data_IF_982545292937
#
_entry.id   IF_982545292937
#
_cell.length_a   1.000
_cell.length_b   1.000
_cell.length_c   1.000
_cell.angle_alpha   90.00
_cell.angle_beta   90.00
_cell.angle_gamma   90.00
#
_symmetry.space_group_name_H-M   'P 1'
#
loop_
_entity.id
_entity.type
_entity.pdbx_description
1 polymer ?
#
# COMPACT_ATOMS: atom_id res chain seq x y z
N UNK A 1 -13.27 -36.45 13.70
CA UNK A 1 -14.32 -35.74 14.84
C UNK A 1 -13.57 -34.87 15.34
N UNK A 2 -12.20 -34.58 15.77
CA UNK A 2 -11.85 -33.46 16.94
C UNK A 2 -11.44 -32.29 15.98
N UNK A 3 -11.02 -32.50 14.14
CA UNK A 3 -10.90 -31.31 13.20
C UNK A 3 -12.16 -30.34 13.19
N UNK A 4 -13.11 -31.02 12.98
CA UNK A 4 -14.58 -30.60 13.67
C UNK A 4 -15.37 -30.13 14.82
N UNK A 5 -14.45 -29.95 15.69
CA UNK A 5 -14.67 -29.44 16.89
C UNK A 5 -13.92 -27.96 17.10
N UNK A 6 -12.31 -28.23 16.32
CA UNK A 6 -11.56 -27.55 16.32
C UNK A 6 -12.06 -26.36 15.25
N UNK A 7 -12.48 -26.79 14.27
CA UNK A 7 -13.10 -25.49 13.06
C UNK A 7 -14.39 -24.52 13.59
N UNK A 8 -15.48 -25.22 14.43
CA UNK A 8 -15.93 -24.91 15.05
C UNK A 8 -16.11 -23.91 16.40
N UNK A 9 -14.84 -24.20 17.28
CA UNK A 9 -14.71 -24.04 17.79
C UNK A 9 -13.70 -21.96 17.64
N UNK A 10 -12.78 -22.68 16.39
CA UNK A 10 -12.00 -21.19 15.74
C UNK A 10 -13.13 -20.54 15.12
N UNK A 11 -14.19 -21.28 14.32
CA UNK A 11 -15.15 -19.96 14.12
C UNK A 11 -16.08 -19.78 15.34
N UNK A 12 -16.36 -19.94 16.25
CA UNK A 12 -16.66 -19.09 17.25
C UNK A 12 -15.95 -18.24 18.20
N UNK A 13 -14.36 -17.97 17.96
CA UNK A 13 -13.45 -17.66 18.42
C UNK A 13 -12.82 -16.25 17.38
N UNK A 14 -13.47 -16.35 15.92
CA UNK A 14 -13.26 -15.79 14.93
C UNK A 14 -14.77 -14.72 15.81
N UNK A 15 -15.51 -15.14 15.18
CA UNK A 15 -17.15 -14.30 15.86
C UNK A 15 -17.32 -13.78 17.27
N UNK A 16 -16.30 -14.33 17.97
CA UNK A 16 -16.09 -13.79 18.95
C UNK A 16 -15.07 -12.48 19.50
N UNK A 17 -13.88 -12.16 18.26
CA UNK A 17 -13.32 -11.41 18.45
C UNK A 17 -13.68 -10.62 17.51
N UNK A 18 -14.47 -10.74 16.53
CA UNK A 18 -15.27 -9.62 15.73
C UNK A 18 -15.87 -8.82 16.53
N UNK A 19 -16.64 -9.52 17.66
CA UNK A 19 -17.74 -8.63 18.68
C UNK A 19 -16.37 -7.36 19.47
N UNK A 20 -15.73 -7.88 19.66
CA UNK A 20 -15.12 -6.81 20.22
C UNK A 20 -13.64 -5.93 19.75
N UNK A 21 -13.90 -5.78 18.16
CA UNK A 21 -13.08 -4.81 17.65
C UNK A 21 -13.21 -3.78 17.46
N UNK A 22 -12.87 -2.84 18.61
CA UNK A 22 -13.39 -1.03 17.85
C UNK A 22 -12.07 -0.66 17.21
N UNK A 23 -12.13 0.14 16.11
CA UNK A 23 -11.61 1.40 15.82
C UNK A 23 -11.12 2.09 16.46
N UNK A 24 -11.57 2.62 17.83
CA UNK A 24 -11.20 3.68 18.41
C UNK A 24 -10.29 3.06 19.54
N UNK A 25 -10.17 1.91 19.52
CA UNK A 25 -8.95 1.57 20.58
C UNK A 25 -8.01 0.64 19.81
N UNK A 26 -8.26 0.10 18.77
CA UNK A 26 -7.38 -0.19 17.35
C UNK A 26 -7.21 0.27 16.04
N UNK A 27 -5.89 0.86 16.18
CA UNK A 27 -5.74 1.96 15.34
C UNK A 27 -3.95 2.00 15.54
N UNK A 28 -3.79 2.52 14.08
CA UNK A 28 -2.00 3.03 13.83
C UNK A 28 -2.18 4.40 13.70
N UNK A 29 -1.21 5.03 14.08
CA UNK A 29 -0.79 6.29 14.17
C UNK A 29 0.11 6.61 12.68
N UNK A 30 -0.93 7.70 12.38
CA UNK A 30 -0.52 7.80 10.93
C UNK A 30 0.88 8.77 10.54
N UNK A 31 1.66 8.25 9.54
CA UNK A 31 3.17 8.62 9.56
C UNK A 31 3.50 10.00 8.63
N UNK A 32 4.11 11.02 9.42
CA UNK A 32 4.32 12.23 8.51
C UNK A 32 3.50 12.93 8.42
N UNK A 33 2.86 13.28 9.36
CA UNK A 33 1.40 13.82 9.52
C UNK A 33 1.30 15.81 9.14
N UNK A 34 2.50 15.74 9.76
CA UNK A 34 2.70 17.54 10.25
C UNK A 34 2.98 17.93 8.45
N UNK A 35 3.44 16.81 7.64
CA UNK A 35 3.53 16.97 6.15
C UNK A 35 2.48 16.71 5.30
N UNK A 36 1.88 16.03 5.89
CA UNK A 36 0.45 16.06 4.98
C UNK A 36 -0.99 16.52 5.11
N UNK A 37 -0.56 18.42 5.58
CA UNK A 37 -2.04 18.75 5.27
C UNK A 37 -1.72 20.16 4.19
N UNK A 38 -3.19 20.54 3.88
CA UNK A 38 -3.48 20.94 2.33
C UNK A 38 -2.39 22.19 2.30
N UNK A 39 -2.01 22.90 3.47
CA UNK A 39 -0.43 24.16 3.23
C UNK A 39 0.64 24.06 3.03
N UNK A 40 0.99 22.19 3.10
CA UNK A 40 2.21 21.59 2.66
C UNK A 40 2.40 21.19 0.78
N UNK A 41 3.19 22.70 -0.04
CA UNK A 41 3.23 22.63 -0.79
C UNK A 41 4.07 22.07 -1.22
N UNK A 42 4.59 21.24 -2.28
CA UNK A 42 5.40 21.18 -3.59
C UNK A 42 5.67 21.72 -4.34
N UNK A 43 6.60 22.28 -4.96
CA UNK A 43 7.39 22.33 -6.50
C UNK A 43 7.69 21.66 -7.15
N UNK A 44 7.12 21.80 -8.68
CA UNK A 44 7.10 20.53 -9.64
C UNK A 44 8.46 19.90 -9.87
N UNK A 45 8.40 18.79 -10.11
CA UNK A 45 9.35 17.59 -9.75
C UNK A 45 10.02 17.86 -8.42
N UNK A 46 9.69 18.25 -7.15
CA UNK A 46 10.19 18.19 -5.88
C UNK A 46 9.93 16.06 -5.50
N UNK A 47 11.28 15.83 -5.10
CA UNK A 47 11.01 14.25 -5.60
C UNK A 47 10.93 13.88 -3.72
N UNK A 48 10.90 14.69 -3.21
CA UNK A 48 10.03 14.01 -1.40
C UNK A 48 9.11 14.37 -1.08
N UNK A 49 8.50 13.92 -2.62
CA UNK A 49 6.83 13.60 -1.98
C UNK A 49 6.54 12.76 -1.07
N UNK A 50 5.68 12.25 -0.29
CA UNK A 50 4.89 11.44 -0.02
C UNK A 50 4.42 10.62 -0.95
N UNK A 51 3.90 9.14 -0.45
CA UNK A 51 3.25 8.14 -1.28
C UNK A 51 2.83 7.15 -0.42
N UNK A 52 1.14 7.00 -0.30
CA UNK A 52 0.45 5.82 0.32
C UNK A 52 0.39 4.89 -0.62
N UNK A 53 1.08 4.54 -1.75
CA UNK A 53 0.81 3.63 -2.44
C UNK A 53 1.41 2.06 -2.05
N UNK A 54 2.33 1.72 -0.69
CA UNK A 54 2.64 1.15 -0.08
C UNK A 54 2.22 1.29 1.24
N UNK A 55 0.95 2.27 1.45
CA UNK A 55 0.09 2.05 2.80
C UNK A 55 -0.80 1.12 3.05
N UNK A 56 -0.32 0.32 4.05
CA UNK A 56 -1.14 -1.15 4.89
C UNK A 56 -2.20 -0.49 4.60
N UNK A 57 -3.41 -1.33 4.82
CA UNK A 57 -5.20 -1.08 4.66
C UNK A 57 -5.07 -1.31 6.30
N UNK A 58 -6.01 -0.51 7.00
CA UNK A 58 -6.67 -0.76 8.39
C UNK A 58 -6.68 0.85 8.98
N UNK A 59 -7.36 0.94 9.66
CA UNK A 59 -7.82 2.16 11.16
C UNK A 59 -6.30 2.76 11.24
N UNK A 60 -6.65 4.05 11.04
CA UNK A 60 -5.66 5.24 11.22
C UNK A 60 -6.24 6.16 12.02
N UNK A 61 -5.07 6.53 13.53
CA UNK A 61 -5.42 7.80 13.75
C UNK A 61 -4.40 8.72 13.27
N UNK A 62 -5.02 10.19 12.78
CA UNK A 62 -4.37 11.13 12.83
C UNK A 62 -3.82 12.09 14.13
N UNK A 63 -2.81 12.47 14.36
CA UNK A 63 -2.53 13.17 15.90
C UNK A 63 -1.68 14.21 15.41
N UNK A 64 -2.03 15.51 15.15
CA UNK A 64 -1.58 16.47 14.24
C UNK A 64 -1.67 18.03 14.48
N UNK A 65 -0.85 18.94 15.01
CA UNK A 65 -0.86 20.19 14.88
C UNK A 65 -1.06 20.85 13.69
N UNK A 66 -1.35 19.86 12.63
CA UNK A 66 -2.03 20.94 10.90
C UNK A 66 -3.10 20.24 11.33
N UNK A 67 -4.24 19.85 12.51
CA UNK A 67 -5.47 19.47 11.99
C UNK A 67 -5.42 18.07 11.61
N UNK A 68 -6.61 17.23 12.44
CA UNK A 68 -6.09 15.73 12.23
C UNK A 68 -7.34 15.27 11.24
N UNK A 69 -7.72 16.40 10.58
CA UNK A 69 -9.29 15.87 9.47
C UNK A 69 -8.75 16.32 8.28
N UNK A 70 -9.37 15.08 7.36
CA UNK A 70 -8.68 14.78 6.05
C UNK A 70 -9.69 16.43 5.17
N UNK A 71 -9.50 17.10 4.87
CA UNK A 71 -10.37 18.10 4.09
C UNK A 71 -11.30 17.35 2.99
N UNK A 72 -12.54 18.14 3.33
CA UNK A 72 -13.72 17.92 2.15
C UNK A 72 -13.76 18.47 1.11
N UNK A 73 -12.65 19.18 0.59
CA UNK A 73 -12.56 20.06 -0.74
C UNK A 73 -11.57 19.68 -1.37
N UNK A 74 -11.28 19.65 -2.74
CA UNK A 74 -10.08 19.45 -3.32
C UNK A 74 -8.99 20.71 -3.27
N UNK A 75 -7.90 20.04 -2.69
CA UNK A 75 -6.41 20.66 -2.15
C UNK A 75 -5.77 21.30 -3.27
N UNK A 76 -5.75 20.94 -4.49
CA UNK A 76 -4.88 20.98 -5.65
C UNK A 76 -4.23 20.45 -5.78
N UNK A 77 -3.32 19.90 -7.19
CA UNK A 77 -2.12 18.86 -7.14
C UNK A 77 -1.24 19.57 -6.13
N UNK A 78 0.09 18.93 -6.18
CA UNK A 78 1.34 19.00 -5.59
C UNK A 78 0.95 20.37 -3.94
N UNK A 79 0.30 19.15 -3.21
CA UNK A 79 -0.37 19.68 -1.72
C UNK A 79 -0.35 18.44 -1.14
N UNK A 80 -0.98 18.60 0.47
CA UNK A 80 -0.52 17.53 1.44
C UNK A 80 1.05 16.57 1.41
N UNK A 81 1.73 17.76 1.09
CA UNK A 81 2.90 16.67 0.87
C UNK A 81 2.68 15.64 -0.39
N UNK A 82 2.53 15.77 -1.39
CA UNK A 82 2.09 14.85 -2.44
C UNK A 82 2.22 15.04 -3.81
N UNK A 83 2.78 14.40 -5.05
CA UNK A 83 1.81 15.08 -5.73
C UNK A 83 0.26 15.00 -6.46
N UNK A 84 0.16 13.75 -6.03
CA UNK A 84 -1.54 13.27 -6.24
C UNK A 84 -2.39 13.69 -4.63
N UNK A 85 -2.70 14.11 -4.29
CA UNK A 85 -3.79 13.88 -2.92
C UNK A 85 -5.13 13.28 -3.13
N UNK A 86 -5.44 12.88 -2.41
CA UNK A 86 -6.39 12.48 -1.94
C UNK A 86 -7.37 12.82 -0.91
N UNK A 87 -7.96 13.33 -1.00
CA UNK A 87 -9.12 14.03 -0.14
C UNK A 87 -10.72 13.64 0.20
N UNK A 88 -11.50 13.60 0.90
CA UNK A 88 -12.74 13.49 1.11
C UNK A 88 -13.79 14.24 0.23
N UNK A 89 -14.23 13.72 -0.45
CA UNK A 89 -15.93 13.85 -1.59
C UNK A 89 -16.80 13.89 -1.06
N UNK A 90 -17.14 14.23 0.12
CA UNK A 90 -18.24 14.58 1.19
C UNK A 90 -18.07 15.04 2.39
N UNK A 91 -18.74 14.53 3.38
CA UNK A 91 -18.77 15.13 5.04
C UNK A 91 -18.04 14.16 5.59
N UNK A 92 -17.41 14.41 6.80
CA UNK A 92 -16.97 13.67 7.85
C UNK A 92 -17.91 13.24 8.95
N UNK A 93 -18.56 12.11 9.72
CA UNK A 93 -19.09 12.15 11.25
C UNK A 93 -19.35 13.14 11.84
N UNK A 94 -20.49 13.90 12.25
CA UNK A 94 -20.15 14.67 13.35
C UNK A 94 -20.91 13.94 14.78
N UNK A 95 -21.34 13.05 14.93
CA UNK A 95 -21.97 12.56 16.35
C UNK A 95 -21.14 11.50 16.53
N UNK A 96 -20.78 11.60 18.08
CA UNK A 96 -20.09 10.74 18.54
C UNK A 96 -20.57 9.23 18.27
N UNK A 97 -19.65 8.07 18.56
CA UNK A 97 -20.21 7.14 17.83
C UNK A 97 -20.78 6.84 16.65
N UNK A 98 -21.00 7.95 15.87
CA UNK A 98 -20.94 7.89 13.99
C UNK A 98 -20.21 7.36 13.66
N UNK A 99 -20.25 5.82 12.30
CA UNK A 99 -19.34 5.89 11.30
C UNK A 99 -20.06 5.73 9.88
N UNK A 100 -19.59 6.35 9.09
CA UNK A 100 -19.64 6.41 7.92
C UNK A 100 -18.57 6.12 6.83
N UNK A 101 -19.39 5.59 5.59
CA UNK A 101 -18.70 5.36 4.27
C UNK A 101 -18.32 6.26 3.60
N UNK A 102 -17.20 6.92 3.64
CA UNK A 102 -16.88 7.64 2.96
C UNK A 102 -16.15 7.76 1.59
N UNK A 103 -16.58 8.63 0.35
CA UNK A 103 -15.76 8.39 -0.92
C UNK A 103 -14.98 9.47 -0.82
N UNK A 104 -13.39 8.82 -0.91
CA UNK A 104 -13.05 9.91 -1.56
C UNK A 104 -12.09 9.68 -2.71
N UNK A 105 -11.63 11.09 -2.91
CA UNK A 105 -10.78 10.98 -4.21
C UNK A 105 -9.45 11.19 -4.26
N UNK A 106 -8.88 10.78 -5.36
CA UNK A 106 -7.42 11.40 -6.12
C UNK A 106 -7.20 12.56 -7.04
N UNK A 107 -6.57 13.61 -6.54
CA UNK A 107 -6.36 14.65 -7.40
C UNK A 107 -5.28 14.32 -8.46
N UNK A 108 -5.96 14.65 -9.65
CA UNK A 108 -4.86 14.79 -10.77
C UNK A 108 -4.78 15.73 -11.13
N UNK A 109 -3.76 16.13 -12.20
CA UNK A 109 -3.44 17.45 -12.97
C UNK A 109 -4.25 18.48 -13.77
N UNK A 110 -5.07 17.48 -14.12
CA UNK A 110 -6.36 18.22 -14.63
C UNK A 110 -7.51 17.87 -14.67
N UNK A 111 -7.94 17.20 -13.11
CA UNK A 111 -9.20 17.17 -12.72
C UNK A 111 -9.04 17.15 -11.36
N UNK A 112 -9.48 17.62 -10.68
CA UNK A 112 -9.92 17.99 -9.41
C UNK A 112 -10.12 16.53 -8.33
N UNK A 113 -10.78 15.95 -9.43
CA UNK A 113 -11.21 14.13 -9.03
C UNK A 113 -10.56 13.35 -10.14
N UNK A 114 -9.74 12.39 -10.08
CA UNK A 114 -9.45 11.33 -11.27
C UNK A 114 -9.88 9.77 -10.62
N UNK A 115 -9.73 9.34 -9.88
CA UNK A 115 -10.49 8.06 -8.95
C UNK A 115 -10.99 8.31 -7.77
N UNK A 116 -11.92 7.79 -7.74
CA UNK A 116 -12.80 7.22 -6.52
C UNK A 116 -12.89 6.08 -5.70
N UNK A 117 -12.91 5.66 -4.49
CA UNK A 117 -13.06 4.87 -3.91
C UNK A 117 -13.54 5.29 -2.09
N UNK A 118 -14.23 4.14 -1.84
CA UNK A 118 -14.75 4.48 -0.43
C UNK A 118 -13.23 3.72 0.51
N UNK A 119 -13.48 4.67 1.70
CA UNK A 119 -13.21 4.32 3.23
C UNK A 119 -14.24 4.39 4.45
N UNK A 120 -14.26 3.29 5.60
CA UNK A 120 -14.87 3.93 6.38
C UNK A 120 -14.23 4.92 7.63
N UNK A 121 -15.02 5.90 8.10
CA UNK A 121 -14.73 6.87 9.30
C UNK A 121 -15.78 6.83 10.20
N UNK A 122 -15.17 7.16 11.39
CA UNK A 122 -15.54 6.70 12.32
C UNK A 122 -15.13 7.92 13.37
N UNK A 123 -16.24 8.28 14.39
CA UNK A 123 -16.07 9.54 14.93
C UNK A 123 -16.08 9.04 16.69
N UNK A 124 -14.71 9.16 17.48
CA UNK A 124 -14.54 8.30 18.43
C UNK A 124 -14.93 9.23 19.46
N UNK A 125 -15.41 8.46 20.91
CA UNK A 125 -15.79 9.32 21.69
C UNK A 125 -14.47 10.27 22.90
N UNK A 126 -13.30 10.04 22.52
CA UNK A 126 -12.64 11.09 22.70
C UNK A 126 -12.22 11.84 21.88
N UNK A 127 -13.43 12.51 20.73
CA UNK A 127 -13.64 13.59 20.11
C UNK A 127 -12.37 13.77 18.83
N UNK A 128 -11.88 12.68 18.62
CA UNK A 128 -10.89 12.59 17.03
C UNK A 128 -11.72 11.24 16.27
N UNK A 129 -11.63 11.38 15.34
CA UNK A 129 -11.61 10.50 13.74
C UNK A 129 -10.30 9.54 13.42
N UNK A 130 -11.22 8.34 13.30
CA UNK A 130 -10.38 7.23 12.81
C UNK A 130 -10.78 7.02 11.47
N UNK A 131 -10.22 6.37 10.77
CA UNK A 131 -9.95 6.35 9.19
C UNK A 131 -9.49 4.55 8.57
N UNK A 132 -10.35 4.20 7.87
CA UNK A 132 -9.95 2.88 7.51
C UNK A 132 -9.36 2.80 5.91
N UNK A 133 -8.27 3.13 5.89
CA UNK A 133 -7.28 3.57 4.54
C UNK A 133 -6.87 2.48 4.38
N UNK A 134 -6.73 2.92 2.86
CA UNK A 134 -6.74 1.35 2.05
C UNK A 134 -5.52 1.80 1.30
N UNK A 135 -4.42 1.62 0.81
CA UNK A 135 -3.67 1.94 -0.78
C UNK A 135 -4.49 2.45 -1.63
N UNK A 136 -3.86 3.48 -2.55
CA UNK A 136 -4.14 3.95 -3.93
C UNK A 136 -3.79 3.81 -5.02
N UNK A 137 -2.78 2.54 -5.07
CA UNK A 137 -1.87 1.79 -6.24
C UNK A 137 -1.51 2.92 -6.84
N UNK A 138 -0.90 4.07 -6.06
CA UNK A 138 -0.66 5.41 -6.88
C UNK A 138 0.65 5.96 -6.78
N UNK A 139 2.05 6.16 -7.43
CA UNK A 139 2.77 6.65 -6.53
C UNK A 139 2.49 8.28 -6.68
N UNK A 140 3.15 8.55 -5.37
CA UNK A 140 3.46 9.91 -5.32
C UNK A 140 1.90 10.67 -4.90
N UNK A 141 1.12 9.65 -4.85
CA UNK A 141 0.14 10.40 -3.87
C UNK A 141 -0.16 9.68 -2.53
N UNK A 142 -1.10 10.56 -1.98
CA UNK A 142 -1.49 10.19 -0.41
C UNK A 142 -2.87 10.91 0.17
N UNK A 143 -2.59 10.19 1.33
CA UNK A 143 -3.77 11.07 1.85
C UNK A 143 -3.50 12.12 2.64
N UNK A 144 -4.50 13.46 2.64
CA UNK A 144 -4.04 14.70 2.91
C UNK A 144 -4.79 14.36 4.34
N UNK A 145 -4.24 15.36 5.40
CA UNK A 145 -5.21 15.78 7.13
C UNK A 145 -4.31 16.59 7.17
N UNK A 146 -5.10 17.82 7.60
CA UNK A 146 -5.19 19.06 8.01
C UNK A 146 -4.93 20.48 6.98
N UNK A 147 -5.63 21.69 7.65
CA UNK A 147 -5.32 22.44 6.30
C UNK A 147 -4.03 23.57 6.74
N UNK A 148 -3.24 23.58 7.74
CA UNK A 148 -2.76 24.68 8.55
C UNK A 148 -0.86 24.41 8.00
N UNK A 149 -0.31 25.49 7.81
CA UNK A 149 0.69 25.84 7.41
C UNK A 149 1.47 25.04 9.54
N UNK A 150 1.79 23.84 9.39
CA UNK A 150 2.99 23.85 10.96
C UNK A 150 4.08 24.74 10.91
N UNK A 151 4.00 25.87 10.87
CA UNK A 151 5.37 26.77 11.16
C UNK A 151 6.31 26.15 12.38
N UNK A 152 7.27 26.04 11.66
CA UNK A 152 8.25 25.54 12.69
C UNK A 152 8.54 26.32 13.76
N UNK A 153 7.75 26.21 14.92
CA UNK A 153 8.27 27.01 16.30
C UNK A 153 9.19 25.94 16.72
N UNK A 154 9.87 26.72 17.22
CA UNK A 154 11.16 25.85 17.80
C UNK A 154 11.12 25.40 19.73
N UNK A 155 10.01 25.03 19.70
CA UNK A 155 9.54 24.10 20.86
C UNK A 155 9.96 22.59 20.75
N UNK A 156 11.40 22.41 21.47
CA UNK A 156 11.56 21.10 21.46
C UNK A 156 11.04 20.12 22.62
N UNK A 157 10.62 18.83 21.50
CA UNK A 157 9.75 18.25 21.94
C UNK A 157 10.67 17.70 23.39
N UNK A 158 10.01 17.97 24.52
CA UNK A 158 10.38 17.41 25.92
C UNK A 158 10.50 16.36 26.56
N UNK A 159 10.46 15.56 25.51
CA UNK A 159 10.82 13.83 25.69
C UNK A 159 12.28 13.28 25.74
N UNK A 160 11.98 12.25 27.32
CA UNK A 160 13.74 12.22 27.75
C UNK A 160 14.52 11.86 27.18
N UNK A 161 15.80 12.14 26.39
CA UNK A 161 16.77 11.80 25.75
C UNK A 161 17.63 11.36 26.96
N UNK A 162 17.46 9.94 26.58
CA UNK A 162 18.03 8.74 28.00
C UNK A 162 18.88 8.03 27.17
N UNK A 163 20.14 7.82 27.41
CA UNK A 163 21.11 7.09 27.13
C UNK A 163 21.54 7.57 25.68
N UNK A 164 22.56 8.40 25.13
CA UNK A 164 23.68 8.80 24.56
C UNK A 164 24.81 7.65 25.05
N UNK A 165 24.82 6.46 24.89
CA UNK A 165 25.91 5.40 25.37
C UNK A 165 26.47 5.04 24.05
N UNK A 166 28.11 5.60 24.01
CA UNK A 166 29.20 5.17 23.28
C UNK A 166 29.10 3.60 23.81
N UNK A 167 28.28 2.90 23.95
CA UNK A 167 28.15 1.56 24.05
C UNK A 167 28.29 0.81 23.03
N UNK A 168 29.85 -0.13 23.15
CA UNK A 168 30.59 -1.08 22.05
C UNK A 168 29.58 -1.93 21.53
N UNK A 169 29.14 -1.82 20.25
CA UNK A 169 28.81 -3.10 19.58
C UNK A 169 28.87 -4.35 19.58
N UNK A 170 28.42 -4.87 20.29
CA UNK A 170 29.03 -6.97 20.14
C UNK A 170 29.23 -7.26 18.83
N UNK A 171 30.11 -7.48 18.15
CA UNK A 171 30.72 -7.68 17.34
C UNK A 171 29.86 -9.23 16.36
N UNK A 172 28.70 -8.98 15.94
CA UNK A 172 28.01 -9.55 15.13
C UNK A 172 28.55 -9.13 13.66
N UNK A 173 28.89 -10.06 13.20
CA UNK A 173 29.46 -10.53 11.52
C UNK A 173 28.05 -9.34 10.99
N UNK A 174 27.81 -8.69 9.92
CA UNK A 174 27.02 -8.08 8.93
C UNK A 174 27.18 -9.14 8.07
N UNK A 175 28.03 -10.37 7.30
CA UNK A 175 27.91 -11.62 6.78
C UNK A 175 27.11 -12.30 7.40
N UNK A 176 26.59 -12.51 8.40
CA UNK A 176 25.93 -13.52 9.14
C UNK A 176 24.72 -13.20 9.52
N UNK A 177 24.42 -11.85 9.98
CA UNK A 177 22.98 -11.21 10.23
C UNK A 177 22.69 -10.17 9.43
N UNK A 178 22.18 -10.30 8.52
CA UNK A 178 21.33 -9.27 7.38
C UNK A 178 19.97 -9.48 7.52
N UNK A 179 19.38 -8.49 6.43
CA UNK A 179 17.72 -8.09 6.47
C UNK A 179 18.00 -8.93 4.77
N UNK A 180 17.12 -9.79 3.45
CA UNK A 180 16.91 -9.76 2.57
C UNK A 180 16.43 -8.36 1.81
N UNK A 181 16.72 -7.97 0.73
CA UNK A 181 16.14 -6.42 0.12
C UNK A 181 14.80 -6.93 -0.69
N UNK A 182 13.71 -6.66 -0.96
CA UNK A 182 12.49 -7.21 -1.73
C UNK A 182 12.96 -6.96 -3.25
N UNK A 183 12.13 -7.55 -4.16
CA UNK A 183 12.26 -7.30 -5.52
C UNK A 183 13.25 -7.25 -6.26
N UNK A 184 14.56 -8.00 -6.19
CA UNK A 184 15.69 -7.70 -6.45
C UNK A 184 15.60 -7.64 -7.98
N UNK A 185 14.85 -8.26 -8.53
CA UNK A 185 14.34 -8.69 -10.41
C UNK A 185 14.23 -7.17 -10.68
N UNK A 186 13.47 -6.63 -9.82
CA UNK A 186 12.93 -5.09 -10.23
C UNK A 186 14.16 -3.89 -10.35
N UNK A 187 14.91 -4.18 -9.51
CA UNK A 187 15.79 -2.95 -9.29
C UNK A 187 17.23 -2.97 -9.97
N UNK A 188 17.28 -3.81 -10.71
CA UNK A 188 18.49 -4.19 -11.83
C UNK A 188 18.42 -2.69 -12.33
N UNK A 189 19.45 -2.04 -12.75
CA UNK A 189 20.65 -1.18 -13.27
C UNK A 189 19.58 -0.13 -14.73
N UNK A 190 19.48 -1.48 -15.78
CA UNK A 190 18.98 -1.81 -17.12
C UNK A 190 16.91 -1.75 -16.65
N UNK A 191 16.80 -2.34 -15.77
CA UNK A 191 15.45 -2.32 -15.60
C UNK A 191 14.52 -0.94 -15.65
N UNK A 192 13.87 -0.51 -16.52
CA UNK A 192 13.25 0.48 -16.54
C UNK A 192 11.86 0.09 -16.08
N UNK A 193 10.35 1.08 -15.37
CA UNK A 193 9.36 1.40 -15.44
C UNK A 193 8.61 0.95 -16.35
N UNK A 194 7.84 -0.17 -16.40
CA UNK A 194 6.27 0.34 -18.14
C UNK A 194 5.52 0.84 -16.74
N UNK A 195 5.16 2.14 -17.67
CA UNK A 195 4.06 2.95 -16.69
C UNK A 195 2.61 2.74 -17.23
N UNK A 196 1.41 2.56 -16.17
CA UNK A 196 0.55 1.93 -15.97
C UNK A 196 0.52 0.60 -15.37
N UNK A 197 1.63 0.00 -15.11
CA UNK A 197 1.50 -1.64 -15.36
C UNK A 197 2.72 -1.81 -13.60
N UNK A 198 3.82 -0.96 -14.03
CA UNK A 198 4.46 -1.31 -12.71
C UNK A 198 4.47 -0.43 -11.94
N UNK A 199 4.22 -0.77 -10.59
CA UNK A 199 3.98 0.13 -9.23
C UNK A 199 6.12 0.57 -8.92
N UNK A 200 6.07 2.12 -8.40
CA UNK A 200 7.54 2.06 -8.45
C UNK A 200 7.71 1.81 -6.56
N UNK A 201 9.09 1.01 -7.01
CA UNK A 201 9.94 0.65 -5.80
C UNK A 201 10.06 1.89 -4.69
N UNK A 202 9.98 2.25 -3.70
CA UNK A 202 10.14 2.98 -2.44
C UNK A 202 10.41 2.36 -1.08
N UNK A 203 12.16 3.09 -1.41
CA UNK A 203 12.86 3.11 -0.12
C UNK A 203 12.87 3.92 1.04
N UNK A 204 11.87 4.73 1.39
CA UNK A 204 11.40 5.43 2.16
C UNK A 204 10.83 4.53 3.44
N UNK A 205 10.28 3.76 3.45
CA UNK A 205 10.19 3.16 4.22
C UNK A 205 11.24 1.94 4.59
N UNK A 206 11.93 1.82 3.91
CA UNK A 206 13.18 0.66 4.41
C UNK A 206 13.73 1.35 5.75
N UNK A 207 13.87 0.42 6.59
CA UNK A 207 14.46 0.26 8.01
C UNK A 207 15.86 0.58 7.56
N UNK A 208 16.32 1.35 8.64
CA UNK A 208 18.35 1.03 8.25
C UNK A 208 19.03 0.31 9.15
N UNK A 209 20.08 -0.71 7.98
CA UNK A 209 20.07 -1.70 8.91
C UNK A 209 21.04 -2.41 7.57
N UNK A 210 21.99 -3.84 7.82
CA UNK A 210 22.42 -4.23 6.81
C UNK A 210 21.32 -5.28 6.22
N UNK A 211 21.53 -5.32 4.75
CA UNK A 211 20.70 -6.24 3.70
C UNK A 211 21.42 -6.82 2.62
N UNK A 212 21.06 -7.91 2.15
CA UNK A 212 21.86 -9.10 1.03
C UNK A 212 20.84 -8.65 0.11
N UNK A 213 21.16 -8.62 -1.12
CA UNK A 213 20.23 -9.00 -2.42
C UNK A 213 20.26 -10.59 -2.57
N UNK A 214 18.85 -11.25 -2.95
CA UNK A 214 19.61 -13.11 -3.20
C UNK A 214 19.63 -13.20 -3.91
N UNK A 215 19.86 -13.15 -5.54
CA UNK A 215 20.48 -13.34 -6.92
C UNK A 215 22.11 -12.88 -6.72
N UNK A 216 23.07 -13.47 -7.21
CA UNK A 216 24.04 -13.15 -7.10
C UNK A 216 24.38 -12.14 -7.99
N UNK A 217 23.85 -12.48 -9.74
CA UNK A 217 24.00 -11.90 -10.66
C UNK A 217 23.59 -10.20 -10.58
N UNK A 218 22.59 -9.95 -9.49
CA UNK A 218 22.30 -8.72 -9.18
C UNK A 218 22.59 -8.09 -7.85
N UNK A 219 23.49 -9.26 -7.20
CA UNK A 219 23.86 -8.48 -5.58
C UNK A 219 25.50 -7.51 -6.16
N UNK A 220 25.47 -6.78 -7.18
CA UNK A 220 26.31 -5.16 -7.32
C UNK A 220 25.07 -4.26 -7.41
N UNK A 221 25.68 -2.99 -6.51
CA UNK A 221 24.79 -1.71 -6.86
C UNK A 221 25.50 -1.06 -8.08
N UNK A 222 24.90 -0.45 -8.47
CA UNK A 222 25.88 -0.11 -9.73
C UNK A 222 26.64 1.05 -9.53
N UNK A 223 27.86 1.29 -9.92
CA UNK A 223 28.98 2.21 -9.91
C UNK A 223 29.16 3.30 -10.80
N UNK A 224 27.52 3.96 -11.87
CA UNK A 224 27.44 4.44 -12.55
C UNK A 224 25.62 4.63 -12.60
N UNK A 225 25.68 6.36 -13.27
CA UNK A 225 24.27 6.43 -12.68
C UNK A 225 23.38 6.14 -13.69
N UNK A 226 22.36 4.71 -12.88
CA UNK A 226 21.04 4.24 -14.06
C UNK A 226 20.29 5.91 -14.71
N UNK A 227 19.13 5.54 -15.55
CA UNK A 227 18.79 6.54 -15.90
C UNK A 227 17.69 6.68 -15.07
N UNK A 228 16.79 8.11 -14.66
CA UNK A 228 15.28 7.80 -14.20
C UNK A 228 13.95 6.59 -14.35
N UNK A 229 13.62 6.74 -13.82
CA UNK A 229 12.52 5.49 -14.08
C UNK A 229 13.00 3.90 -13.93
N UNK A 230 14.26 3.81 -13.47
CA UNK A 230 15.32 2.45 -14.04
C UNK A 230 15.27 1.82 -12.15
N UNK A 231 15.64 0.76 -12.18
CA UNK A 231 15.68 0.14 -11.14
C UNK A 231 14.45 -0.25 -10.37
N UNK A 232 13.19 -0.29 -11.47
CA UNK A 232 12.10 -0.30 -11.09
C UNK A 232 11.47 0.69 -10.02
N UNK A 233 12.29 1.60 -10.26
CA UNK A 233 11.77 3.22 -9.19
C UNK A 233 11.82 4.44 -10.17
N UNK A 234 11.30 5.60 -9.78
CA UNK A 234 11.20 6.94 -10.36
C UNK A 234 12.57 7.89 -10.24
N UNK A 235 13.51 7.63 -8.62
CA UNK A 235 14.66 8.25 -8.62
C UNK A 235 15.54 7.15 -8.16
N UNK A 236 16.57 7.02 -8.98
CA UNK A 236 16.88 5.62 -8.70
C UNK A 236 18.58 6.11 -7.81
N UNK A 237 18.72 4.99 -6.97
CA UNK A 237 19.90 5.17 -5.79
C UNK A 237 21.01 4.44 -6.31
N UNK A 238 22.24 4.87 -6.84
CA UNK A 238 23.07 4.13 -7.14
C UNK A 238 24.81 4.39 -6.26
N UNK A 239 25.89 3.57 -6.48
CA UNK A 239 27.55 3.50 -6.05
C UNK A 239 27.77 4.80 -6.58
N UNK A 240 28.12 5.98 -6.30
CA UNK A 240 29.08 7.41 -6.53
C UNK A 240 30.60 6.86 -5.69
N UNK A 241 30.72 5.72 -5.90
CA UNK A 241 32.25 4.96 -5.75
C UNK A 241 32.59 3.63 -6.10
N UNK A 242 33.35 2.96 -5.20
CA UNK A 242 33.45 1.60 -5.50
C UNK A 242 33.28 1.02 -4.58
N UNK A 243 32.73 -0.65 -4.90
CA UNK A 243 32.73 -1.89 -3.73
C UNK A 243 34.17 -2.87 -3.79
N UNK A 244 33.62 -3.17 -2.29
CA UNK A 244 34.94 -3.72 -1.91
C UNK A 244 35.46 -4.99 -2.76
N UNK A 245 36.78 -5.59 -2.96
CA UNK A 245 37.41 -6.52 -3.90
C UNK A 245 37.80 -7.32 -3.19
N UNK A 246 38.22 -7.59 -1.94
CA UNK A 246 39.11 -8.26 -1.30
C UNK A 246 37.93 -9.13 -0.03
N UNK A 247 37.39 -10.28 0.40
CA UNK A 247 36.59 -10.58 1.00
C UNK A 247 37.23 -10.78 2.81
N UNK A 248 36.33 -9.92 3.18
CA UNK A 248 36.11 -9.48 4.75
C UNK A 248 36.62 -7.70 4.39
N UNK A 249 36.81 -7.46 3.41
CA UNK A 249 36.94 -5.76 3.05
C UNK A 249 35.64 -5.08 3.55
N UNK A 250 35.49 -4.40 4.33
CA UNK A 250 34.17 -3.24 4.77
C UNK A 250 34.76 -1.91 4.21
N UNK A 251 33.90 -1.43 3.57
CA UNK A 251 34.01 -0.26 2.69
C UNK A 251 33.09 0.91 3.32
N UNK A 252 33.57 2.60 3.24
CA UNK A 252 32.33 3.36 3.63
C UNK A 252 32.64 4.14 2.08
N UNK A 253 31.51 4.35 1.62
CA UNK A 253 31.18 4.59 0.03
C UNK A 253 30.15 5.78 0.02
N UNK A 254 30.04 6.64 -0.77
CA UNK A 254 29.30 7.28 -1.31
C UNK A 254 27.86 7.00 -2.23
N UNK A 255 27.27 6.78 -1.79
CA UNK A 255 25.45 6.54 -3.01
C UNK A 255 24.83 8.00 -3.03
N UNK A 256 24.31 8.30 -4.40
CA UNK A 256 23.43 9.36 -4.95
C UNK A 256 22.72 8.99 -5.58
N UNK A 257 21.77 9.91 -5.22
CA UNK A 257 20.06 9.52 -5.70
C UNK A 257 19.82 10.19 -7.18
N UNK A 258 19.59 9.65 -8.29
CA UNK A 258 19.17 10.32 -9.25
C UNK A 258 18.12 10.97 -9.54
N UNK A 259 17.78 12.56 -10.14
CA UNK A 259 16.69 12.80 -10.62
C UNK A 259 16.41 13.24 -12.09
N UNK A 260 15.53 13.73 -12.41
CA UNK A 260 14.93 13.66 -14.06
C UNK A 260 16.27 15.13 -14.14
N UNK A 261 16.77 15.78 -13.40
CA UNK A 261 17.66 16.86 -13.95
C UNK A 261 19.26 16.96 -13.41
N UNK A 262 19.51 15.83 -12.50
CA UNK A 262 21.06 15.56 -11.62
C UNK A 262 20.94 14.41 -11.49
N UNK A 263 22.05 14.35 -11.83
CA UNK A 263 22.92 12.71 -11.35
C UNK A 263 23.22 12.58 -10.16
N UNK A 264 23.01 13.30 -9.14
CA UNK A 264 23.10 13.14 -7.62
C UNK A 264 22.67 14.23 -7.19
N UNK A 265 21.28 14.24 -7.32
CA UNK A 265 20.89 15.54 -5.98
C UNK A 265 20.42 16.00 -5.05
N UNK A 266 21.01 14.44 -4.59
CA UNK A 266 21.34 13.75 -3.31
C UNK A 266 22.24 13.03 -2.77
N UNK A 267 22.63 13.00 -1.44
CA UNK A 267 24.01 11.78 -1.43
C UNK A 267 24.11 11.41 0.11
N UNK A 268 24.63 10.53 0.28
CA UNK A 268 25.11 10.03 1.59
C UNK A 268 25.80 8.83 1.87
N UNK A 269 26.81 8.56 3.13
CA UNK A 269 27.54 7.19 3.03
C UNK A 269 26.93 6.10 3.26
N UNK A 270 26.90 4.78 2.89
CA UNK A 270 26.62 3.70 3.28
C UNK A 270 27.97 2.80 3.38
N UNK A 271 27.69 1.52 4.43
CA UNK A 271 28.96 0.51 4.73
C UNK A 271 28.43 -0.36 3.89
N UNK A 272 29.48 -0.96 2.85
CA UNK A 272 29.57 -2.03 2.00
C UNK A 272 30.31 -2.94 2.42
N UNK A 273 30.58 -4.57 2.65
CA UNK A 273 31.39 -4.97 3.14
C UNK A 273 31.44 -6.18 1.85
N UNK A 274 32.11 -7.49 1.82
CA UNK A 274 32.55 -8.39 0.90
C UNK A 274 32.77 -9.60 1.75
N UNK A 275 32.00 -10.38 2.03
CA UNK A 275 32.05 -11.61 2.94
C UNK A 275 32.55 -13.35 1.98
N UNK A 276 32.78 -13.60 3.07
CA UNK A 276 33.81 -14.74 2.80
C UNK A 276 32.87 -15.80 1.89
N UNK A 277 32.34 -15.64 1.35
CA UNK A 277 31.81 -16.39 -0.17
C UNK A 277 30.87 -15.19 -1.10
N UNK A 278 31.61 -14.76 -1.34
CA UNK A 278 32.17 -13.42 -2.76
C UNK A 278 30.23 -12.58 -3.04
N UNK A 279 29.84 -12.82 -1.59
CA UNK A 279 28.81 -11.94 -1.73
C UNK A 279 28.51 -10.57 -0.82
N UNK A 280 28.14 -9.57 -1.54
CA UNK A 280 27.99 -8.23 -0.62
C UNK A 280 27.04 -8.00 0.34
N UNK A 281 27.16 -7.56 1.62
CA UNK A 281 26.01 -7.02 2.33
C UNK A 281 26.34 -5.14 2.68
N UNK A 282 24.71 -4.48 2.52
CA UNK A 282 24.78 -3.16 3.17
C UNK A 282 24.04 -2.35 3.55
N UNK A 283 25.03 -1.45 4.38
CA UNK A 283 24.16 -1.01 5.28
C UNK A 283 23.54 0.29 5.19
N UNK A 284 22.15 -0.10 4.54
CA UNK A 284 21.19 0.73 3.79
C UNK A 284 20.62 1.88 5.08
N UNK A 285 19.54 2.44 4.47
CA UNK A 285 19.33 3.38 5.42
C UNK A 285 17.82 3.93 4.44
N UNK A 286 16.52 4.55 5.33
CA UNK A 286 15.59 5.14 4.79
C UNK A 286 16.25 6.20 4.27
N UNK A 287 15.70 6.26 2.52
CA UNK A 287 15.30 7.47 1.48
C UNK A 287 14.69 8.58 2.01
N UNK A 288 14.64 10.05 1.98
CA UNK A 288 13.66 10.97 2.35
C UNK A 288 12.82 11.55 1.42
N UNK A 289 12.73 10.35 0.12
CA UNK A 289 12.03 10.34 -1.20
C UNK A 289 11.11 9.46 -1.57
N UNK A 290 9.79 9.40 -2.00
CA UNK A 290 8.85 8.25 -2.18
C UNK A 290 9.57 8.34 -3.98
N UNK A 291 8.87 7.30 -4.33
CA UNK A 291 9.47 6.59 -5.70
C UNK A 291 11.11 6.48 -5.94
N UNK A 292 11.79 6.67 -4.69
CA UNK A 292 13.54 6.27 -4.79
C UNK A 292 13.82 4.77 -4.51
N UNK A 293 14.95 4.43 -4.78
CA UNK A 293 15.25 2.63 -4.16
C UNK A 293 16.57 2.88 -4.83
N UNK A 294 17.17 1.70 -4.07
CA UNK A 294 18.29 1.11 -4.27
C UNK A 294 18.30 0.45 -5.30
N UNK A 295 19.43 0.69 -6.53
CA UNK A 295 19.47 -0.27 -7.79
C UNK A 295 20.70 -1.19 -6.71
N UNK A 296 20.36 -2.43 -7.60
CA UNK A 296 20.96 -3.96 -7.37
C UNK A 296 21.34 -4.74 -8.92
N UNK A 297 22.68 -4.94 -9.41
CA UNK A 297 22.35 -5.47 -10.30
C UNK A 297 22.69 -4.53 -11.90
N UNK A 298 23.80 -4.88 -12.66
CA UNK A 298 24.42 -4.30 -14.02
C UNK A 298 23.49 -5.06 -14.86
N UNK A 299 22.97 -6.15 -14.72
CA UNK A 299 22.49 -7.50 -16.09
C UNK A 299 21.29 -6.97 -16.15
N UNK A 300 20.62 -7.41 -17.01
CA UNK A 300 19.21 -7.18 -17.81
C UNK A 300 18.39 -8.33 -17.43
N UNK A 301 18.83 -9.17 -17.08
CA UNK A 301 18.57 -10.66 -16.14
C UNK A 301 19.13 -10.76 -14.94
N UNK A 302 18.53 -10.80 -13.79
CA UNK A 302 18.65 -11.18 -12.38
C UNK A 302 18.48 -13.08 -12.47
N UNK A 303 19.80 -13.75 -12.84
CA UNK A 303 19.61 -14.86 -12.99
C UNK A 303 20.04 -15.77 -11.34
N UNK A 304 19.72 -16.57 -10.65
CA UNK A 304 19.84 -17.78 -9.65
C UNK A 304 20.99 -18.41 -10.39
N UNK A 305 21.99 -18.60 -9.63
CA UNK A 305 23.03 -19.67 -10.09
C UNK A 305 22.63 -20.62 -9.66
N UNK A 306 22.01 -22.08 -10.34
CA UNK A 306 21.59 -23.38 -9.93
C UNK A 306 22.74 -23.94 -10.42
N UNK A 307 23.62 -24.43 -9.20
CA UNK A 307 24.46 -25.03 -9.10
C UNK A 307 24.39 -26.64 -10.57
N UNK A 308 24.28 -26.61 -11.12
CA UNK A 308 24.51 -28.23 -12.61
C UNK A 308 24.43 -29.78 -11.49
N UNK A 309 24.69 -29.75 -10.23
CA UNK A 309 24.68 -30.97 -9.66
C UNK A 309 23.41 -31.34 -8.98
N UNK A 310 22.56 -32.62 -9.54
CA UNK A 310 23.42 -33.85 -10.22
C UNK A 310 22.11 -34.32 -10.90
N UNK A 311 22.05 -35.31 -11.83
CA UNK A 311 20.91 -36.25 -12.62
C UNK A 311 20.32 -36.83 -11.57
N UNK A 312 19.08 -37.00 -11.33
CA UNK A 312 18.28 -37.55 -10.38
C UNK A 312 18.21 -39.38 -11.17
N UNK A 313 17.89 -40.28 -9.99
CA UNK A 313 17.87 -40.97 -10.30
C UNK A 313 16.89 -41.90 -10.81
N UNK A 314 17.15 -43.07 -11.61
CA UNK A 314 15.72 -43.40 -12.35
C UNK A 314 15.12 -44.46 -11.68
N UNK A 315 14.14 -44.30 -11.13
CA UNK A 315 13.38 -45.46 -10.44
C UNK A 315 12.36 -45.76 -11.29
N UNK A 316 12.30 -47.66 -10.79
CA UNK A 316 11.36 -48.40 -11.91
C UNK A 316 10.32 -49.14 -10.89
N UNK A 317 9.46 -48.18 -10.97
CA UNK A 317 8.30 -49.30 -10.03
C UNK A 317 7.24 -50.56 -10.91
N UNK A 318 7.19 -51.36 -10.10
CA UNK A 318 6.44 -52.42 -10.89
C UNK A 318 5.27 -53.22 -9.99
N UNK A 319 3.86 -52.55 -10.71
CA UNK A 319 2.61 -52.47 -9.61
C UNK A 319 1.56 -53.67 -9.61
N UNK A 320 2.21 -54.71 -8.46
CA UNK A 320 1.05 -55.76 -8.06
C UNK A 320 0.85 -56.34 -6.87
N UNK A 321 0.55 -55.43 -6.01
CA UNK A 321 -0.20 -56.24 -4.87
C UNK A 321 -0.99 -55.33 -4.10
N UNK A 322 -2.28 -54.73 -4.81
CA UNK A 322 -3.34 -53.82 -3.93
C UNK A 322 -4.98 -53.94 -4.53
N UNK A 323 -5.30 -55.09 -4.15
CA UNK A 323 -6.77 -55.94 -4.50
C UNK A 323 -7.30 -56.33 -3.41
N UNK A 324 -7.26 -55.73 -1.92
CA UNK A 324 -8.33 -56.24 -1.22
C UNK A 324 -8.56 -55.20 -0.37
N UNK A 325 -8.15 -53.72 -0.04
CA UNK A 325 -8.52 -52.88 0.81
C UNK A 325 -9.44 -51.83 -0.06
N UNK A 326 -10.27 -51.79 -0.50
CA UNK A 326 -11.10 -50.51 -1.28
C UNK A 326 -12.52 -51.13 -1.47
N UNK A 327 -13.22 -51.57 -0.19
CA UNK A 327 -14.98 -51.49 0.02
C UNK A 327 -15.08 -50.51 1.17
N UNK A 328 -14.21 -50.71 2.51
CA UNK A 328 -14.99 -50.35 3.44
C UNK A 328 -14.29 -48.63 3.61
N UNK A 329 -13.16 -48.08 2.94
CA UNK A 329 -12.95 -46.72 2.71
C UNK A 329 -13.95 -45.77 1.93
N UNK A 330 -14.79 -46.58 0.63
CA UNK A 330 -15.88 -45.56 0.36
C UNK A 330 -16.91 -45.01 1.07
N UNK A 331 -17.85 -46.18 1.87
CA UNK A 331 -18.50 -46.12 2.80
C UNK A 331 -17.75 -44.74 3.98
N UNK A 332 -17.35 -45.07 4.27
CA UNK A 332 -16.22 -44.18 5.32
C UNK A 332 -16.38 -42.64 4.97
N UNK A 333 -15.67 -42.46 3.88
CA UNK A 333 -15.49 -41.24 2.84
C UNK A 333 -17.19 -40.44 2.97
N UNK A 334 -18.04 -41.67 2.03
CA UNK A 334 -19.12 -40.82 1.99
C UNK A 334 -20.11 -40.53 3.15
N UNK A 335 -19.73 -41.31 4.26
CA UNK A 335 -20.40 -40.60 5.70
C UNK A 335 -20.02 -39.23 6.21
N UNK A 336 -18.64 -38.97 5.81
CA UNK A 336 -17.73 -37.62 6.60
C UNK A 336 -17.90 -36.64 5.47
N UNK A 337 -18.15 -37.28 4.17
CA UNK A 337 -18.86 -36.16 3.32
C UNK A 337 -20.25 -35.37 3.41
N UNK A 338 -21.23 -36.22 4.11
CA UNK A 338 -22.35 -36.04 4.23
C UNK A 338 -22.48 -35.31 5.85
N UNK A 339 -21.50 -35.69 6.58
CA UNK A 339 -21.50 -35.19 7.78
C UNK A 339 -21.33 -33.61 7.72
N UNK A 340 -19.92 -33.52 6.82
CA UNK A 340 -19.29 -32.14 6.46
C UNK A 340 -20.28 -31.22 5.97
N UNK A 341 -21.19 -31.81 4.98
CA UNK A 341 -22.20 -30.81 4.21
C UNK A 341 -23.20 -30.63 4.92
N UNK A 342 -23.45 -30.99 5.89
CA UNK A 342 -24.83 -30.89 7.12
C UNK A 342 -24.14 -30.05 7.97
N UNK A 343 -23.19 -30.04 8.63
CA UNK A 343 -22.12 -29.05 9.70
C UNK A 343 -22.40 -27.87 8.56
N UNK A 344 -22.13 -27.62 7.12
CA UNK A 344 -21.77 -26.13 6.42
C UNK A 344 -23.28 -25.92 6.76
N UNK A 345 -24.11 -26.49 6.18
CA UNK A 345 -25.87 -25.94 5.91
C UNK A 345 -26.13 -25.45 7.67
N UNK A 346 -25.84 -26.11 8.75
CA UNK A 346 -26.11 -25.79 9.84
C UNK A 346 -25.25 -24.23 10.43
N UNK A 347 -23.92 -24.34 9.91
CA UNK A 347 -23.51 -22.78 9.49
C UNK A 347 -24.15 -21.77 9.03
N UNK A 348 -24.02 -21.98 7.99
CA UNK A 348 -25.05 -20.82 7.29
C UNK A 348 -26.22 -20.61 7.91
N UNK A 349 -26.99 -21.56 8.28
CA UNK A 349 -28.20 -21.32 9.14
C UNK A 349 -27.90 -20.27 10.37
N UNK A 350 -27.00 -20.72 10.80
CA UNK A 350 -26.57 -20.05 12.36
C UNK A 350 -26.07 -18.36 11.61
N UNK A 351 -25.01 -17.89 10.55
CA UNK A 351 -24.79 -16.73 10.23
C UNK A 351 -26.03 -16.28 9.35
N UNK A 352 -26.95 -16.60 8.89
CA UNK A 352 -28.59 -16.10 8.64
C UNK A 352 -29.34 -15.22 9.69
N UNK A 353 -29.00 -16.13 11.25
CA UNK A 353 -29.89 -16.21 11.94
C UNK A 353 -29.21 -14.43 12.62
N UNK A 354 -27.92 -14.77 13.01
CA UNK A 354 -26.88 -13.58 13.54
C UNK A 354 -27.11 -12.11 12.90
N UNK A 355 -27.61 -12.52 11.48
CA UNK A 355 -27.16 -11.26 10.43
C UNK A 355 -29.08 -10.78 10.40
N UNK A 356 -29.96 -11.69 11.24
CA UNK A 356 -31.14 -11.21 11.20
C UNK A 356 -31.41 -10.54 12.85
N UNK A 357 -30.84 -11.56 13.74
CA UNK A 357 -30.82 -10.76 15.62
C UNK A 357 -30.46 -9.29 14.74
N UNK A 358 -29.23 -9.14 14.50
CA UNK A 358 -28.28 -8.05 14.72
C UNK A 358 -29.39 -6.73 13.81
N UNK A 359 -30.62 -7.18 13.05
CA UNK A 359 -31.38 -6.41 12.06
C UNK A 359 -32.35 -5.84 13.14
N UNK A 360 -32.80 -7.11 13.71
CA UNK A 360 -33.93 -6.68 14.97
C UNK A 360 -33.57 -5.86 16.10
N UNK A 361 -32.53 -6.14 16.60
CA UNK A 361 -31.84 -4.98 17.52
C UNK A 361 -31.61 -3.83 16.99
N UNK A 362 -31.36 -3.51 15.98
CA UNK A 362 -31.26 -1.99 15.41
C UNK A 362 -33.01 -1.12 15.21
N UNK A 363 -33.96 -1.91 16.05
CA UNK A 363 -35.23 -1.65 15.44
C UNK A 363 -35.82 -1.19 17.21
N UNK A 364 -34.57 -1.08 17.74
CA UNK A 364 -35.43 -1.08 19.78
C UNK A 364 -34.65 -0.04 20.05
N UNK A 365 -35.40 1.38 19.89
CA UNK A 365 -35.36 2.43 20.14
C UNK A 365 -36.04 2.55 21.95
N UNK A 366 -35.25 3.41 22.61
CA UNK A 366 -35.88 3.75 23.82
C UNK A 366 -37.24 4.46 24.00
N UNK A 367 -38.53 3.82 24.42
CA UNK A 367 -39.41 5.08 24.48
C UNK A 367 -39.26 6.22 25.60
N UNK A 368 -39.46 7.43 25.39
CA UNK A 368 -39.28 7.79 25.92
C UNK A 368 -41.08 8.54 26.63
N UNK A 369 -41.53 8.99 27.47
CA UNK A 369 -42.48 9.48 28.02
C UNK A 369 -42.86 10.40 27.97
N UNK A 370 -44.12 11.18 27.40
CA UNK A 370 -44.40 12.58 27.24
C UNK A 370 -45.89 12.49 26.30
N UNK A 371 -46.90 12.33 27.30
CA UNK A 371 -48.34 13.00 27.05
C UNK A 371 -48.39 14.45 27.11
N UNK A 372 -48.94 14.86 25.81
CA UNK A 372 -50.62 15.72 25.73
C UNK A 372 -50.83 15.81 24.02
N UNK A 373 -51.96 15.41 23.36
CA UNK A 373 -53.46 16.37 23.53
C UNK A 373 -52.45 17.82 22.91
N UNK A 374 -53.32 18.38 21.60
CA UNK A 374 -54.61 18.41 20.47
C UNK A 374 -53.98 19.22 19.09
N UNK A 375 -54.81 19.41 18.18
CA UNK A 375 -55.82 18.74 17.74
C UNK A 375 -55.51 19.11 16.18
N UNK A 376 -55.86 18.65 15.22
CA UNK A 376 -56.15 19.00 13.86
C UNK A 376 -55.01 19.01 12.61
N UNK A 377 -54.79 18.51 11.24
CA UNK A 377 -56.48 18.08 10.58
C UNK A 377 -55.73 17.27 9.48
N UNK A 378 -56.86 16.59 8.92
CA UNK A 378 -56.84 15.64 7.34
C UNK A 378 -57.67 16.69 6.35
N UNK A 379 -57.46 16.32 5.42
CA UNK A 379 -56.79 14.56 3.87
C UNK A 379 -55.23 15.73 3.19
N UNK A 380 -54.89 14.47 2.43
CA UNK A 380 -55.22 13.30 1.73
C UNK A 380 -54.59 12.38 1.39
N UNK A 381 -55.16 11.41 1.06
CA UNK A 381 -54.69 9.89 0.66
C UNK A 381 -54.37 9.62 -0.80
N UNK A 382 -53.18 8.64 -1.13
CA UNK A 382 -53.11 7.65 -2.07
C UNK A 382 -52.43 6.64 -1.22
N UNK A 383 -52.89 5.32 -1.79
CA UNK A 383 -51.95 3.90 -1.42
C UNK A 383 -51.74 3.29 -2.71
N UNK A 384 -50.11 2.43 -2.70
CA UNK A 384 -49.62 1.10 -2.87
C UNK A 384 -48.43 0.80 -2.16
N UNK A 385 -48.80 -0.45 -1.39
CA UNK A 385 -48.84 -1.80 -1.43
C UNK A 385 -47.42 -1.90 -1.99
N UNK A 386 -46.95 -3.48 -0.91
CA UNK A 386 -45.84 -3.98 -0.92
C UNK A 386 -45.56 -5.09 -2.23
N UNK A 387 -44.62 -4.72 -3.13
CA UNK A 387 -44.36 -6.38 -3.65
C UNK A 387 -42.87 -6.36 -3.38
N UNK A 388 -42.65 -8.12 -2.80
CA UNK A 388 -41.38 -8.11 -2.74
C UNK A 388 -41.15 -9.54 -4.04
N UNK A 389 -40.17 -9.46 -4.67
CA UNK A 389 -39.35 -11.08 -5.56
C UNK A 389 -38.57 -10.16 -6.57
N UNK A 390 -37.91 -11.51 -6.84
CA UNK A 390 -36.11 -11.46 -6.64
C UNK A 390 -35.48 -11.06 -7.55
N UNK A 391 -34.44 -10.16 -7.14
CA UNK A 391 -33.35 -10.34 -8.75
C UNK A 391 -32.38 -11.26 -8.72
N UNK A 392 -32.53 -12.36 -9.66
CA UNK A 392 -31.09 -13.14 -10.02
C UNK A 392 -30.03 -12.86 -10.38
N UNK A 393 -29.31 -13.52 -9.13
CA UNK A 393 -27.72 -13.32 -9.80
C UNK A 393 -27.15 -13.86 -11.62
N UNK A 394 -27.13 -13.21 -12.12
CA UNK A 394 -26.91 -13.69 -13.25
C UNK A 394 -25.36 -13.84 -13.59
N UNK A 395 -24.72 -14.89 -13.45
CA UNK A 395 -23.46 -15.36 -13.95
C UNK A 395 -22.86 -15.04 -15.44
N UNK A 396 -22.00 -13.49 -15.45
CA UNK A 396 -21.63 -13.68 -16.88
C UNK A 396 -20.86 -14.37 -16.84
N UNK A 397 -20.24 -15.16 -17.19
CA UNK A 397 -18.90 -15.88 -17.95
C UNK A 397 -18.77 -15.60 -19.28
N UNK A 398 -18.06 -14.13 -19.73
CA UNK A 398 -17.68 -14.17 -20.95
C UNK A 398 -16.42 -13.71 -20.67
N UNK A 399 -15.61 -14.03 -21.92
CA UNK A 399 -13.71 -13.21 -21.84
C UNK A 399 -14.26 -12.49 -22.55
N UNK A 400 -13.25 -11.47 -22.59
CA UNK A 400 -13.52 -10.29 -23.30
C UNK A 400 -12.56 -10.65 -24.63
N UNK A 401 -13.70 -10.12 -25.72
CA UNK A 401 -12.69 -10.43 -27.25
C UNK A 401 -11.53 -9.58 -27.40
N UNK A 402 -11.08 -10.33 -28.51
CA UNK A 402 -9.20 -10.05 -29.13
C UNK A 402 -9.27 -8.25 -29.51
N UNK A 403 -9.02 -7.57 -29.04
CA UNK A 403 -8.63 -6.24 -29.05
C UNK A 403 -7.66 -5.80 -30.57
N UNK A 404 -8.89 -5.04 -31.79
CA UNK A 404 -8.52 -5.20 -33.04
C UNK A 404 -7.34 -3.86 -32.87
N UNK A 405 -6.25 -3.96 -33.16
CA UNK A 405 -5.17 -2.56 -33.34
C UNK A 405 -5.27 -1.70 -34.57
N UNK A 406 -5.77 -1.02 -34.27
CA UNK A 406 -6.21 0.47 -35.37
C UNK A 406 -4.42 1.10 -35.23
N UNK A 407 -3.80 1.81 -35.92
CA UNK A 407 -2.35 2.53 -35.94
C UNK A 407 -2.72 3.77 -36.13
N UNK A 408 -2.44 4.78 -35.54
CA UNK A 408 -2.34 6.52 -35.12
C UNK A 408 -1.57 6.71 -36.72
N UNK A 409 -2.26 7.26 -37.12
CA UNK A 409 -1.31 8.20 -38.60
C UNK A 409 -0.35 8.46 -38.41
N UNK A 410 0.86 8.62 -38.90
CA UNK A 410 2.02 9.58 -38.85
C UNK A 410 1.59 10.72 -38.43
N UNK A 411 1.83 11.63 -37.86
CA UNK A 411 2.18 13.20 -37.88
C UNK A 411 3.69 13.28 -37.71
N UNK A 412 4.15 13.74 -38.64
CA UNK A 412 5.65 14.43 -38.34
C UNK A 412 5.95 15.26 -37.44
N UNK A 413 6.68 15.16 -36.29
CA UNK A 413 7.54 15.89 -35.54
C UNK A 413 8.66 16.58 -35.95
N UNK A 414 8.67 17.71 -36.40
CA UNK A 414 9.73 17.96 -36.91
C UNK A 414 10.94 17.83 -35.44
N UNK A 415 12.50 18.08 -36.73
CA UNK A 415 13.86 17.90 -35.93
C UNK A 415 13.22 18.46 -34.64
N UNK A 416 13.90 18.10 -33.09
CA UNK A 416 13.65 18.82 -32.02
C UNK A 416 15.80 18.58 -31.64
N UNK A 417 16.20 20.37 -31.62
CA UNK A 417 17.61 19.82 -31.52
C UNK A 417 17.60 20.22 -29.76
N UNK A 418 18.45 19.20 -29.40
CA UNK A 418 19.03 19.00 -27.93
C UNK A 418 19.43 19.98 -27.29
N UNK A 419 20.40 20.90 -27.72
CA UNK A 419 20.87 21.85 -26.96
C UNK A 419 19.78 23.56 -26.71
N UNK A 420 18.53 23.19 -26.88
CA UNK A 420 18.43 24.42 -26.52
C UNK A 420 17.17 24.39 -24.86
N UNK A 421 18.00 25.07 -23.68
CA UNK A 421 17.62 25.84 -22.68
C UNK A 421 15.81 26.25 -23.00
N UNK A 422 15.08 25.60 -22.43
CA UNK A 422 13.68 25.96 -22.35
C UNK A 422 13.69 27.23 -21.12
N UNK A 423 12.88 28.23 -21.09
CA UNK A 423 13.13 29.15 -20.44
C UNK A 423 11.33 29.42 -19.91
N UNK A 424 11.19 30.04 -18.27
CA UNK A 424 9.87 30.35 -17.97
C UNK A 424 8.84 30.90 -18.50
N UNK A 425 8.92 31.57 -19.92
CA UNK A 425 8.34 32.27 -20.56
C UNK A 425 7.56 31.20 -21.35
N UNK A 426 8.20 30.23 -21.78
CA UNK A 426 7.70 29.15 -22.79
C UNK A 426 6.37 28.64 -23.11
N UNK A 427 6.02 28.68 -21.48
CA UNK A 427 4.73 27.57 -21.24
C UNK A 427 3.30 28.56 -20.51
N UNK A 428 3.71 29.31 -20.77
CA UNK A 428 2.37 30.09 -20.61
C UNK A 428 1.76 31.18 -21.87
N UNK A 429 0.94 30.37 -22.57
CA UNK A 429 -0.55 30.80 -23.35
C UNK A 429 -1.71 30.33 -23.04
N UNK A 430 -2.41 30.89 -21.77
CA UNK A 430 -4.21 30.84 -22.04
C UNK A 430 -4.27 31.76 -22.49
N UNK A 431 -5.56 30.89 -22.74
CA UNK A 431 -6.54 31.43 -24.45
C UNK A 431 -7.80 31.17 -23.50
N UNK A 432 -8.14 32.35 -22.80
CA UNK A 432 -9.32 32.00 -22.46
C UNK A 432 -10.58 32.65 -23.65
N UNK A 433 -11.43 31.93 -23.89
CA UNK A 433 -12.43 32.26 -24.36
C UNK A 433 -13.72 31.97 -23.75
N UNK A 434 -14.17 33.01 -22.80
CA UNK A 434 -15.67 33.40 -22.59
C UNK A 434 -16.91 33.71 -24.22
N UNK A 435 -17.02 32.22 -24.26
CA UNK A 435 -18.89 32.50 -25.10
C UNK A 435 -19.15 31.09 -25.59
#
# INVERSE_FOLDING_TARGET
MFYSIYTVIFMIHICLSDANFDACSNYTLMKYVDRRAVANKLDFGSINALSDDFLDSGWYRIDSAAGENMPTEPPGSFRCGTWYPIWLKGTLPTTIGEEIVGQVCLQGFKKNCSLTWNIDIKYCSGGYLVYNLVTSGSANSGYCFGTEAVTATTETPSTSMMGNTDNPTNGIDPCTQYSMIEYPDRRAATRSLVFGQDYAISDDFLTSGWYRVERSTCERMPTSPPKPFHCGTWYPIWLNGQLPTTPGQQVRQTVCLQSFTQTCLYSWNVDIKLCAGDFFVYNLRTSKTASSGYCFGTSEICEEIVEKNTKPPKVTDNPEHEKKKKSTDYVIIALVAILSAVIVVLAVLLIVYCRKSRSDTNSNTIPSKGKTNKTGSIPTVYTSERSSSPFHCKTYTDSPPPYRSREPSVASLGNFNPERKLTPSDIFTVKDKNT
#
